data_IF_848830832617
#
_entry.id   IF_848830832617
#
_cell.length_a   1.000
_cell.length_b   1.000
_cell.length_c   1.000
_cell.angle_alpha   90.00
_cell.angle_beta   90.00
_cell.angle_gamma   90.00
#
_symmetry.space_group_name_H-M   'P 1'
#
loop_
_entity.id
_entity.type
_entity.pdbx_description
1 polymer ?
#
# COMPACT_ATOMS: atom_id res chain seq x y z
N UNK A 1 -4.13 -9.87 -10.82
CA UNK A 1 -3.57 -10.05 -10.74
C UNK A 1 -2.58 -8.66 -11.71
N UNK A 2 -1.81 -8.08 -10.77
CA UNK A 2 -1.12 -6.61 -11.01
C UNK A 2 0.24 -6.82 -11.62
N UNK A 3 0.73 -7.33 -12.78
CA UNK A 3 1.70 -7.18 -13.54
C UNK A 3 2.30 -6.20 -13.98
N UNK A 4 3.59 -5.75 -13.46
CA UNK A 4 4.64 -4.84 -14.25
C UNK A 4 4.34 -3.50 -14.50
N UNK A 5 3.86 -2.74 -13.22
CA UNK A 5 4.35 -1.81 -12.86
C UNK A 5 5.75 -1.27 -12.46
N UNK A 6 6.80 -0.97 -13.75
CA UNK A 6 8.05 -1.12 -13.16
C UNK A 6 8.39 0.50 -12.65
N UNK A 7 7.99 0.66 -11.62
CA UNK A 7 8.31 1.50 -10.69
C UNK A 7 9.73 2.12 -10.71
N UNK A 8 9.91 3.53 -11.41
CA UNK A 8 11.25 3.81 -11.37
C UNK A 8 11.41 4.27 -10.30
N UNK A 9 12.96 4.20 -9.51
CA UNK A 9 13.29 4.29 -8.14
C UNK A 9 12.87 6.26 -7.77
N UNK A 10 12.60 6.78 -8.70
CA UNK A 10 11.97 8.19 -8.47
C UNK A 10 10.60 8.12 -9.19
N UNK A 11 9.61 7.96 -8.43
CA UNK A 11 8.56 8.48 -8.32
C UNK A 11 7.93 9.62 -7.50
N UNK A 12 7.60 10.69 -8.14
CA UNK A 12 7.05 11.74 -7.56
C UNK A 12 5.77 12.12 -7.71
N UNK A 13 4.79 12.12 -6.22
CA UNK A 13 3.32 12.54 -6.44
C UNK A 13 3.16 13.75 -6.02
N UNK A 14 2.36 14.36 -6.44
CA UNK A 14 1.90 15.79 -6.27
C UNK A 14 0.61 16.42 -6.76
N UNK A 15 0.12 17.62 -6.51
CA UNK A 15 -1.63 17.84 -6.58
C UNK A 15 -2.54 16.95 -6.13
N UNK A 16 -2.09 16.31 -5.26
CA UNK A 16 -3.07 15.83 -4.04
C UNK A 16 -4.37 16.70 -3.82
N UNK A 17 -5.76 16.02 -4.25
CA UNK A 17 -6.79 17.23 -3.54
C UNK A 17 -8.09 16.17 -3.71
N UNK A 18 -8.44 15.83 -2.17
CA UNK A 18 -9.66 15.79 -1.81
C UNK A 18 -10.72 16.20 -2.34
N UNK A 19 -12.25 15.10 -3.25
CA UNK A 19 -13.38 15.44 -3.05
C UNK A 19 -14.37 14.52 -2.39
N UNK A 20 -14.87 14.47 -1.45
CA UNK A 20 -15.73 13.84 -0.93
C UNK A 20 -17.41 14.44 -0.69
N UNK A 21 -18.07 13.55 -0.72
CA UNK A 21 -20.31 13.82 -0.90
C UNK A 21 -20.81 13.14 -0.87
N UNK A 22 -22.12 13.04 -1.20
CA UNK A 22 -23.12 12.76 -1.70
C UNK A 22 -23.68 13.16 -2.71
N UNK A 23 -24.07 12.29 -3.70
CA UNK A 23 -24.64 12.23 -5.22
C UNK A 23 -26.14 11.70 -4.98
N UNK A 24 -27.21 11.70 -5.80
CA UNK A 24 -28.15 11.40 -5.90
C UNK A 24 -28.26 10.91 -7.02
N UNK A 25 -28.90 9.66 -7.21
CA UNK A 25 -29.09 8.77 -8.36
C UNK A 25 -29.16 9.68 -9.74
N UNK A 26 -28.55 9.15 -10.64
CA UNK A 26 -28.54 9.53 -12.02
C UNK A 26 -27.47 11.22 -12.63
N UNK A 27 -27.21 11.48 -10.91
CA UNK A 27 -25.91 12.39 -11.17
C UNK A 27 -24.40 11.98 -12.10
N UNK A 28 -24.02 12.73 -13.15
CA UNK A 28 -23.50 12.41 -13.84
C UNK A 28 -21.92 13.52 -13.91
N UNK A 29 -20.73 12.82 -14.11
CA UNK A 29 -19.74 13.49 -14.33
C UNK A 29 -19.04 13.03 -15.71
N UNK A 30 -18.88 13.66 -16.52
CA UNK A 30 -18.39 13.93 -18.36
C UNK A 30 -17.34 14.19 -18.51
N UNK A 31 -16.48 13.16 -18.90
CA UNK A 31 -14.96 13.41 -19.19
C UNK A 31 -14.78 12.98 -20.36
N UNK A 32 -15.67 12.69 -21.93
CA UNK A 32 -15.57 12.48 -23.12
C UNK A 32 -14.72 13.37 -23.79
N UNK A 33 -15.16 14.42 -23.85
CA UNK A 33 -14.94 15.37 -24.76
C UNK A 33 -13.20 15.67 -24.36
N UNK A 34 -12.90 16.04 -23.07
CA UNK A 34 -11.04 16.02 -23.10
C UNK A 34 -10.40 15.36 -22.28
N UNK A 35 -10.96 14.37 -21.87
CA UNK A 35 -10.73 13.42 -20.77
C UNK A 35 -10.50 13.89 -19.37
N UNK A 36 -10.08 12.85 -18.27
CA UNK A 36 -10.14 13.51 -17.01
C UNK A 36 -8.34 14.11 -16.93
N UNK A 37 -8.55 14.76 -16.30
CA UNK A 37 -7.28 16.03 -15.87
C UNK A 37 -5.85 15.44 -14.91
N UNK A 38 -6.39 14.39 -13.62
CA UNK A 38 -5.37 13.76 -12.90
C UNK A 38 -6.04 12.60 -12.76
N UNK A 39 -4.77 11.57 -12.58
CA UNK A 39 -5.56 10.28 -12.06
C UNK A 39 -6.12 10.14 -10.74
N UNK A 40 -6.73 9.51 -10.39
CA UNK A 40 -7.42 9.59 -9.28
C UNK A 40 -7.69 8.01 -8.44
N UNK A 41 -8.24 7.94 -6.88
CA UNK A 41 -8.76 6.95 -6.33
C UNK A 41 -10.27 7.28 -6.31
N UNK A 42 -11.31 6.37 -6.45
CA UNK A 42 -12.50 6.66 -5.83
C UNK A 42 -12.53 5.61 -5.44
N UNK A 43 -12.97 5.14 -3.81
CA UNK A 43 -13.90 4.80 -3.25
C UNK A 43 -15.20 5.14 -2.79
N UNK A 44 -16.25 4.14 -2.77
CA UNK A 44 -17.73 3.95 -2.55
C UNK A 44 -17.88 3.53 -1.24
N UNK A 45 -18.47 4.76 -0.34
CA UNK A 45 -18.66 4.19 1.00
C UNK A 45 -19.76 3.37 1.11
N UNK A 46 -20.66 4.11 0.53
CA UNK A 46 -22.20 3.20 -0.07
C UNK A 46 -22.74 3.80 -1.48
N UNK A 47 -23.65 2.93 -1.92
CA UNK A 47 -24.13 3.21 -3.17
C UNK A 47 -23.74 2.31 -4.76
N UNK A 48 -23.50 3.27 -5.53
CA UNK A 48 -22.69 2.95 -6.54
C UNK A 48 -22.67 3.32 -7.45
N UNK A 49 -21.38 3.69 -8.52
CA UNK A 49 -20.90 4.49 -9.44
C UNK A 49 -20.68 3.48 -10.65
N UNK A 50 -21.19 3.78 -11.84
CA UNK A 50 -21.07 3.15 -12.68
C UNK A 50 -20.62 3.94 -14.36
N UNK A 51 -19.51 3.55 -14.53
CA UNK A 51 -18.26 4.23 -15.69
C UNK A 51 -18.74 3.32 -17.02
N UNK A 52 -18.81 4.12 -18.02
CA UNK A 52 -19.05 3.90 -18.97
C UNK A 52 -17.94 4.49 -20.52
N UNK A 53 -16.84 3.80 -20.41
CA UNK A 53 -15.84 3.84 -21.64
C UNK A 53 -16.31 4.85 -23.33
N UNK A 54 -15.11 4.67 -24.11
CA UNK A 54 -15.64 5.36 -25.54
C UNK A 54 -16.20 4.21 -26.41
N UNK A 55 -15.63 2.68 -25.92
CA UNK A 55 -16.17 1.68 -26.56
C UNK A 55 -17.78 0.89 -25.70
N UNK A 56 -18.21 1.77 -24.56
CA UNK A 56 -19.02 1.53 -24.39
C UNK A 56 -18.82 0.16 -23.08
N UNK A 57 -17.73 0.18 -22.67
CA UNK A 57 -17.25 -1.34 -21.72
C UNK A 57 -18.17 -0.58 -20.31
N UNK A 58 -18.92 -1.27 -19.68
CA UNK A 58 -19.44 -0.84 -18.64
C UNK A 58 -18.22 -1.42 -16.98
N UNK A 59 -17.71 -0.68 -16.57
CA UNK A 59 -17.25 -0.78 -15.14
C UNK A 59 -18.29 -0.10 -13.70
N UNK A 60 -18.48 -1.02 -12.48
CA UNK A 60 -19.44 -0.79 -12.18
C UNK A 60 -17.95 -0.98 -10.21
N UNK A 61 -18.42 0.02 -9.86
CA UNK A 61 -17.74 0.42 -8.20
C UNK A 61 -19.23 0.49 -7.81
N UNK A 62 -19.08 -0.23 -6.40
CA UNK A 62 -19.90 -0.42 -5.21
C UNK A 62 -19.27 -0.49 -3.60
N UNK A 63 -20.35 -0.52 -2.33
CA UNK A 63 -19.53 -0.39 -1.68
C UNK A 63 -18.48 -0.83 -1.12
N UNK A 64 -17.86 0.05 -0.72
CA UNK A 64 -16.49 -0.48 -0.07
C UNK A 64 -14.68 -0.78 -1.07
N UNK A 65 -15.55 -0.42 -2.25
CA UNK A 65 -14.67 -0.99 -3.96
C UNK A 65 -13.69 0.28 -4.17
N UNK A 66 -12.57 -0.17 -4.06
CA UNK A 66 -11.74 1.41 -4.71
C UNK A 66 -11.25 1.06 -6.44
N UNK A 67 -11.62 1.88 -6.96
CA UNK A 67 -11.42 2.52 -8.54
C UNK A 67 -10.33 3.15 -8.64
N UNK A 68 -9.31 2.86 -9.86
CA UNK A 68 -8.51 3.58 -10.37
C UNK A 68 -8.78 4.43 -11.24
N UNK A 69 -8.77 6.07 -11.53
CA UNK A 69 -9.02 6.57 -12.70
C UNK A 69 -8.20 7.01 -12.89
N UNK A 70 -7.73 6.83 -14.59
CA UNK A 70 -6.71 7.67 -15.09
C UNK A 70 -6.44 8.58 -15.57
N UNK A 71 -5.52 9.44 -15.76
CA UNK A 71 -5.50 10.72 -16.38
C UNK A 71 -5.94 10.41 -17.69
N UNK A 72 -6.02 11.73 -18.37
CA UNK A 72 -6.54 11.26 -19.78
C UNK A 72 -7.32 10.54 -20.57
N UNK A 73 -7.59 9.64 -19.20
CA UNK A 73 -8.84 8.52 -19.92
C UNK A 73 -10.03 9.31 -20.10
N UNK A 74 -10.77 8.70 -21.07
CA UNK A 74 -12.17 9.49 -21.93
C UNK A 74 -13.08 8.56 -20.93
N UNK A 75 -14.63 8.79 -20.38
CA UNK A 75 -15.26 8.41 -19.77
C UNK A 75 -16.17 9.25 -19.17
N UNK A 76 -17.46 8.75 -19.56
CA UNK A 76 -19.03 8.93 -18.53
C UNK A 76 -19.03 8.51 -17.33
N UNK A 77 -19.61 8.76 -16.12
CA UNK A 77 -19.51 8.50 -14.51
C UNK A 77 -20.85 8.82 -14.20
N UNK A 78 -21.73 7.90 -13.57
CA UNK A 78 -23.22 7.78 -13.63
C UNK A 78 -23.15 6.83 -11.81
N UNK A 79 -23.81 7.89 -11.16
CA UNK A 79 -24.51 7.57 -9.50
C UNK A 79 -25.71 6.84 -9.90
N UNK A 80 -25.61 5.61 -9.74
CA UNK A 80 -26.52 4.71 -10.16
C UNK A 80 -27.92 4.02 -9.07
N UNK A 81 -27.16 3.93 -7.71
CA UNK A 81 -27.99 3.83 -6.35
C UNK A 81 -28.49 5.14 -6.03
N UNK A 82 -29.87 5.48 -5.24
CA UNK A 82 -30.24 6.38 -4.95
C UNK A 82 -30.08 7.22 -3.98
N UNK A 83 -28.91 6.87 -2.98
CA UNK A 83 -27.98 8.00 -2.44
C UNK A 83 -26.34 6.99 -2.74
N UNK A 84 -25.48 8.25 -2.69
CA UNK A 84 -24.13 7.30 -3.02
C UNK A 84 -23.03 8.67 -2.36
N UNK A 85 -22.90 7.69 -1.13
CA UNK A 85 -21.50 8.26 -0.44
C UNK A 85 -20.29 7.73 -0.96
N UNK A 86 -19.33 9.18 -1.46
CA UNK A 86 -17.86 8.59 -1.94
C UNK A 86 -16.96 9.57 -1.61
N UNK A 87 -15.75 9.12 -1.96
CA UNK A 87 -14.41 9.86 -1.61
C UNK A 87 -13.34 9.78 -3.21
N UNK A 88 -13.16 10.63 -3.82
CA UNK A 88 -12.03 11.25 -4.76
C UNK A 88 -11.04 11.51 -4.08
N UNK A 89 -9.78 11.28 -4.47
CA UNK A 89 -8.53 11.39 -4.41
C UNK A 89 -7.71 11.66 -5.88
N UNK A 90 -7.64 13.16 -6.11
CA UNK A 90 -7.24 13.16 -7.38
C UNK A 90 -5.86 13.54 -6.81
N UNK A 91 -3.99 13.06 -8.11
CA UNK A 91 -3.41 13.43 -7.63
C UNK A 91 -2.35 13.61 -8.93
N UNK A 92 -1.20 14.01 -9.39
CA UNK A 92 -0.44 13.76 -10.35
C UNK A 92 0.61 12.70 -9.98
N UNK A 93 1.35 12.47 -10.98
CA UNK A 93 2.09 10.93 -10.51
C UNK A 93 3.68 11.21 -11.87
N UNK A 94 4.35 11.30 -11.53
CA UNK A 94 5.46 11.45 -12.72
C UNK A 94 7.04 10.80 -12.24
N UNK A 95 7.57 10.61 -13.35
CA UNK A 95 9.04 9.82 -13.13
C UNK A 95 10.18 10.92 -12.67
N UNK A 96 11.36 10.79 -12.53
CA UNK A 96 12.59 11.54 -12.69
C UNK A 96 12.49 12.82 -12.85
N UNK A 97 12.28 12.91 -14.57
CA UNK A 97 12.48 13.42 -15.97
C UNK A 97 11.01 14.32 -15.85
N UNK A 98 10.03 14.50 -15.12
CA UNK A 98 8.79 15.02 -14.85
C UNK A 98 7.35 14.36 -16.15
N UNK A 99 8.31 13.58 -16.52
CA UNK A 99 7.00 12.57 -17.56
C UNK A 99 5.64 12.08 -16.84
N UNK A 100 4.57 12.07 -17.49
CA UNK A 100 3.36 11.46 -16.56
C UNK A 100 3.69 10.03 -16.45
N UNK A 101 3.27 9.07 -15.51
CA UNK A 101 3.39 7.61 -15.05
C UNK A 101 2.06 7.22 -15.13
N UNK A 102 1.64 6.18 -15.73
CA UNK A 102 0.42 5.86 -15.76
C UNK A 102 0.54 4.58 -14.51
N UNK A 103 -0.11 4.35 -13.92
CA UNK A 103 -0.24 3.30 -12.77
C UNK A 103 -0.89 2.27 -13.49
N UNK A 104 -2.35 2.58 -14.51
CA UNK A 104 -3.21 1.64 -14.69
C UNK A 104 -3.57 2.37 -16.05
N UNK A 105 -3.66 1.64 -17.38
CA UNK A 105 -4.07 2.27 -18.27
C UNK A 105 -5.80 2.56 -18.75
N UNK A 106 -6.28 1.91 -17.92
CA UNK A 106 -7.66 1.87 -17.61
C UNK A 106 -8.43 1.93 -16.54
N UNK A 107 -9.76 2.28 -16.53
CA UNK A 107 -10.44 1.77 -14.86
C UNK A 107 -10.81 0.71 -14.69
N UNK A 108 -10.12 0.56 -13.27
CA UNK A 108 -9.49 -0.87 -12.86
C UNK A 108 -10.26 -0.90 -10.83
N UNK A 109 -10.90 -1.73 -10.80
CA UNK A 109 -10.98 -2.08 -9.16
C UNK A 109 -9.24 -2.85 -8.57
N UNK A 110 -9.35 -1.76 -7.99
CA UNK A 110 -7.59 -2.33 -7.36
C UNK A 110 -7.28 -3.06 -6.39
N UNK A 111 -8.78 -3.08 -5.50
CA UNK A 111 -8.81 -3.97 -4.00
C UNK A 111 -10.25 -4.44 -4.24
N UNK A 112 -10.35 -5.51 -4.11
CA UNK A 112 -11.56 -6.84 -3.37
C UNK A 112 -11.00 -7.59 -2.26
N UNK A 113 -11.83 -7.59 -0.93
CA UNK A 113 -12.18 -8.31 -0.17
C UNK A 113 -10.98 -7.65 1.16
N UNK A 114 -9.95 -8.92 1.66
CA UNK A 114 -9.65 -8.09 2.76
C UNK A 114 -8.43 -7.00 3.10
N UNK A 115 -8.07 -6.67 1.79
CA UNK A 115 -7.30 -5.17 2.09
C UNK A 115 -8.52 -3.73 2.04
N UNK A 116 -9.69 -3.91 2.02
CA UNK A 116 -11.22 -3.01 2.03
C UNK A 116 -11.08 -2.49 2.96
N UNK A 117 -10.76 -2.79 4.44
CA UNK A 117 -10.83 -2.00 5.87
C UNK A 117 -9.55 -1.43 5.62
N UNK A 118 -8.47 -1.37 5.33
CA UNK A 118 -7.19 -0.64 5.40
C UNK A 118 -7.43 -0.01 4.40
N UNK A 119 -7.53 0.29 3.08
CA UNK A 119 -8.38 1.11 2.22
C UNK A 119 -8.93 2.61 2.40
N UNK A 120 -10.15 1.53 3.45
CA UNK A 120 -11.36 2.56 3.57
C UNK A 120 -10.82 3.34 5.09
N UNK A 121 -9.66 2.68 5.98
CA UNK A 121 -9.71 3.41 6.82
C UNK A 121 -8.55 4.55 6.36
N UNK A 122 -7.50 4.57 5.17
CA UNK A 122 -6.60 5.33 4.75
C UNK A 122 -8.03 6.53 3.95
N UNK A 123 -8.66 6.17 3.16
CA UNK A 123 -9.94 6.87 2.60
C UNK A 123 -10.39 8.13 3.82
N UNK A 124 -11.00 7.32 4.75
CA UNK A 124 -11.16 8.05 6.35
C UNK A 124 -10.10 9.36 6.34
N UNK A 125 -8.83 9.35 6.71
CA UNK A 125 -8.19 9.96 6.59
C UNK A 125 -7.78 11.10 5.72
N UNK A 126 -7.62 10.80 4.33
CA UNK A 126 -7.86 11.51 3.10
C UNK A 126 -8.95 12.73 3.60
N UNK A 127 -10.82 12.23 3.53
CA UNK A 127 -11.48 13.12 3.80
C UNK A 127 -11.02 14.15 4.93
N UNK A 128 -10.87 13.71 6.12
CA UNK A 128 -9.99 14.16 7.44
C UNK A 128 -9.35 15.44 6.82
N UNK A 129 -8.82 15.56 5.90
CA UNK A 129 -7.71 16.21 5.45
C UNK A 129 -7.70 16.92 3.97
N UNK A 130 -9.06 17.12 3.98
CA UNK A 130 -9.96 17.84 2.58
C UNK A 130 -9.86 19.16 2.35
N UNK A 131 -10.16 19.72 3.68
CA UNK A 131 -10.71 21.37 3.67
C UNK A 131 -9.45 21.89 4.15
N UNK A 132 -8.48 21.73 4.73
CA UNK A 132 -6.92 22.65 4.90
C UNK A 132 -5.95 22.60 3.98
N UNK A 133 -5.56 23.53 3.99
CA UNK A 133 -4.02 23.39 2.81
C UNK A 133 -3.05 23.89 3.76
N UNK A 134 -2.91 23.66 5.16
CA UNK A 134 -1.80 23.81 5.84
C UNK A 134 -0.28 22.94 5.05
N UNK A 135 0.97 23.31 5.72
CA UNK A 135 2.01 22.63 5.25
C UNK A 135 2.10 20.67 6.26
N UNK A 136 1.27 21.09 7.06
CA UNK A 136 1.20 19.53 7.71
C UNK A 136 0.05 18.70 7.03
N UNK A 137 -0.59 19.74 6.44
CA UNK A 137 -2.01 18.24 5.58
C UNK A 137 -1.78 18.55 4.41
N UNK A 138 -0.82 19.11 3.99
CA UNK A 138 0.08 18.92 2.66
C UNK A 138 0.52 17.20 2.80
N UNK A 139 1.55 17.19 3.63
CA UNK A 139 2.56 16.17 4.16
C UNK A 139 1.99 15.11 4.06
N UNK A 140 0.56 15.25 5.19
CA UNK A 140 -0.32 13.87 5.59
C UNK A 140 -0.90 13.55 4.04
N UNK A 141 -1.14 14.06 3.35
CA UNK A 141 -1.85 13.67 2.00
C UNK A 141 -1.05 13.08 1.32
N UNK A 142 0.74 13.33 1.47
CA UNK A 142 1.41 12.78 0.40
C UNK A 142 1.72 11.17 1.39
N UNK A 143 1.57 11.07 2.16
CA UNK A 143 2.09 10.25 3.63
C UNK A 143 1.01 9.23 3.60
N UNK A 144 -0.59 9.20 3.14
CA UNK A 144 -1.45 8.39 3.19
C UNK A 144 -1.53 8.06 1.57
N UNK A 145 -0.89 8.86 0.58
CA UNK A 145 -0.91 8.40 -0.72
C UNK A 145 0.06 7.29 -1.02
N UNK A 146 1.16 7.22 -0.51
CA UNK A 146 2.36 6.59 -0.64
C UNK A 146 1.74 5.20 0.53
N UNK A 147 1.25 5.65 1.53
CA UNK A 147 0.58 4.23 2.22
C UNK A 147 -0.76 3.55 1.05
N UNK A 148 -1.43 4.52 0.21
CA UNK A 148 -2.61 3.96 -0.41
C UNK A 148 -1.64 2.87 -1.51
N UNK A 149 -0.92 3.54 -1.91
CA UNK A 149 0.29 2.91 -2.73
C UNK A 149 0.47 1.24 -2.42
N UNK A 150 1.38 1.37 -1.36
CA UNK A 150 2.09 0.40 -0.60
C UNK A 150 0.74 -0.30 -0.29
N UNK A 151 -0.14 -0.68 0.00
CA UNK A 151 -1.21 -1.16 0.44
C UNK A 151 -1.75 -2.04 -0.96
N UNK A 152 -1.85 -1.36 -2.24
CA UNK A 152 -2.26 -2.08 -3.28
C UNK A 152 -1.36 -2.54 -3.98
N UNK A 153 -0.40 -2.17 -3.87
CA UNK A 153 1.03 -2.87 -4.69
C UNK A 153 1.81 -4.25 -3.77
N UNK A 154 2.02 -4.19 -2.37
CA UNK A 154 2.46 -4.79 -1.63
C UNK A 154 1.31 -5.24 -0.37
N UNK A 155 0.01 -5.86 -0.88
CA UNK A 155 -0.56 -6.49 -0.18
C UNK A 155 -0.42 -6.94 1.47
N UNK A 156 1.17 -7.80 1.44
CA UNK A 156 1.67 -8.54 2.27
C UNK A 156 2.37 -7.56 2.88
N UNK A 157 3.01 -6.22 2.40
CA UNK A 157 3.70 -5.10 3.29
C UNK A 157 2.78 -3.95 3.60
N UNK A 158 2.17 -4.61 4.62
CA UNK A 158 1.43 -2.93 5.20
C UNK A 158 2.79 -1.93 5.84
N UNK A 159 2.85 -0.85 5.33
CA UNK A 159 3.55 0.23 6.16
C UNK A 159 2.29 0.94 7.40
N UNK A 160 2.55 -0.21 8.12
CA UNK A 160 1.70 -0.19 9.29
C UNK A 160 2.11 1.49 10.18
N UNK A 161 1.81 2.82 10.00
CA UNK A 161 2.61 3.98 10.46
C UNK A 161 2.11 3.68 12.29
N UNK A 162 2.92 3.86 13.57
CA UNK A 162 2.45 4.02 14.79
C UNK A 162 1.19 4.61 15.10
N UNK A 163 0.56 5.39 13.98
CA UNK A 163 -0.80 5.94 14.71
C UNK A 163 -1.73 5.27 14.25
N UNK A 164 -1.61 4.18 13.50
CA UNK A 164 -2.72 3.00 12.95
C UNK A 164 -2.60 1.97 13.48
N UNK A 165 -1.21 1.61 14.44
CA UNK A 165 -1.16 0.48 15.30
C UNK A 165 -2.39 0.94 16.56
N UNK A 166 -2.52 -0.36 17.15
CA UNK A 166 -3.13 -0.49 18.32
C UNK A 166 -2.82 -0.14 19.61
N UNK A 167 -2.83 1.14 20.33
CA UNK A 167 -2.36 1.57 21.80
C UNK A 167 -1.59 -0.07 22.34
N UNK A 168 -3.11 -0.55 22.46
CA UNK A 168 -2.46 -1.47 23.03
C UNK A 168 -0.87 -2.64 23.00
N UNK A 169 -0.71 -2.88 21.73
CA UNK A 169 0.76 -3.59 21.43
C UNK A 169 1.68 -2.71 20.74
N UNK A 170 1.56 -1.00 20.92
CA UNK A 170 2.32 -0.24 19.75
C UNK A 170 3.91 -0.46 20.60
N UNK A 171 3.98 -0.54 21.69
CA UNK A 171 5.72 -0.81 22.09
C UNK A 171 5.80 -1.71 22.12
N UNK A 172 5.27 -2.42 21.87
CA UNK A 172 6.01 -4.14 21.50
C UNK A 172 6.03 -4.61 20.08
N UNK A 173 5.38 -3.94 19.43
CA UNK A 173 5.72 -3.52 17.56
C UNK A 173 6.83 -2.85 17.65
N UNK A 174 6.76 -1.75 18.16
CA UNK A 174 8.41 -1.12 18.04
C UNK A 174 9.66 -1.10 18.93
N UNK A 175 9.38 -2.20 19.67
CA UNK A 175 10.48 -2.65 20.24
C UNK A 175 11.04 -3.97 18.93
N UNK A 176 9.57 -4.73 18.59
CA UNK A 176 10.20 -5.79 17.32
C UNK A 176 11.03 -4.92 16.34
N UNK A 177 10.32 -3.64 15.99
CA UNK A 177 11.02 -3.02 14.63
C UNK A 177 12.66 -2.63 14.97
N UNK A 178 13.04 -1.96 16.32
CA UNK A 178 14.21 -2.15 16.52
C UNK A 178 15.20 -3.39 16.49
N UNK A 179 14.35 -4.18 17.22
CA UNK A 179 15.29 -5.12 17.66
C UNK A 179 15.19 -6.45 16.51
N UNK A 180 14.78 -6.38 15.42
CA UNK A 180 14.84 -7.13 14.40
C UNK A 180 15.28 -8.63 13.95
N UNK A 181 16.73 -7.42 14.48
CA UNK A 181 17.82 -8.25 13.86
C UNK A 181 18.08 -9.59 15.30
N UNK A 182 17.86 -9.28 16.21
CA UNK A 182 17.93 -9.84 17.52
C UNK A 182 16.88 -11.28 17.47
N UNK A 183 17.41 -12.58 18.24
CA UNK A 183 16.58 -13.49 18.46
C UNK A 183 15.55 -13.23 19.61
N UNK A 184 15.41 -11.84 19.81
CA UNK A 184 13.93 -12.17 21.05
C UNK A 184 12.83 -12.55 21.00
N UNK A 185 12.66 -13.69 22.56
CA UNK A 185 11.43 -14.35 22.15
C UNK A 185 10.24 -13.48 22.06
N UNK A 186 8.53 -13.91 21.96
CA UNK A 186 7.74 -13.08 21.70
C UNK A 186 7.14 -12.45 23.16
N UNK A 187 7.47 -13.27 24.21
CA UNK A 187 7.42 -12.88 25.33
C UNK A 187 7.54 -11.21 26.13
N UNK A 188 8.65 -10.94 25.02
CA UNK A 188 9.66 -9.44 25.38
C UNK A 188 8.95 -8.48 24.78
N UNK A 189 7.84 -8.67 23.75
CA UNK A 189 7.06 -7.72 22.79
C UNK A 189 5.81 -7.98 23.58
N UNK A 190 5.29 -8.97 24.24
CA UNK A 190 4.22 -8.58 24.64
C UNK A 190 4.30 -8.23 26.21
N UNK A 191 5.19 -8.45 26.77
CA UNK A 191 6.05 -7.47 27.84
C UNK A 191 6.19 -6.15 27.85
N UNK A 192 6.61 -5.67 26.86
CA UNK A 192 6.79 -4.48 26.32
C UNK A 192 5.63 -3.22 26.03
N UNK A 193 4.63 -4.33 25.96
CA UNK A 193 3.11 -3.83 25.80
C UNK A 193 2.39 -3.59 26.88
N UNK A 194 2.94 -4.50 27.85
CA UNK A 194 2.41 -4.69 29.00
C UNK A 194 0.72 -5.78 29.08
N UNK A 195 0.62 -6.76 27.97
CA UNK A 195 0.02 -7.80 27.54
C UNK A 195 0.18 -9.21 27.47
N UNK A 196 -0.89 -10.04 27.74
CA UNK A 196 -0.53 -11.53 27.46
C UNK A 196 0.23 -12.01 25.90
N UNK A 197 0.76 -12.78 25.60
CA UNK A 197 1.40 -13.22 24.68
C UNK A 197 0.16 -13.63 23.64
N UNK A 198 -0.42 -14.37 24.09
CA UNK A 198 -1.86 -14.37 23.35
C UNK A 198 -2.66 -13.21 22.81
N UNK A 199 -2.85 -12.03 23.53
CA UNK A 199 -3.04 -10.80 23.19
C UNK A 199 -2.34 -10.65 21.74
N UNK A 200 -1.20 -10.27 21.88
CA UNK A 200 -0.18 -9.83 21.61
C UNK A 200 -0.26 -10.53 19.90
N UNK A 201 -0.29 -11.53 20.02
CA UNK A 201 -0.27 -12.32 18.68
C UNK A 201 -1.71 -11.89 17.93
N UNK A 202 -2.54 -12.05 18.73
CA UNK A 202 -4.31 -11.72 18.50
C UNK A 202 -4.08 -10.58 17.67
N UNK A 203 -4.09 -9.61 18.56
CA UNK A 203 -4.00 -8.14 18.27
C UNK A 203 -3.05 -7.58 16.75
N UNK A 204 -1.58 -8.45 17.07
CA UNK A 204 -0.63 -8.69 15.56
C UNK A 204 -1.44 -9.01 14.72
N UNK A 205 -1.81 -10.19 14.74
CA UNK A 205 -2.77 -10.66 13.77
C UNK A 205 -3.68 -9.78 12.78
N UNK A 206 -3.96 -9.82 13.53
CA UNK A 206 -5.31 -8.46 13.10
C UNK A 206 -5.13 -7.28 12.62
N UNK A 207 -3.95 -6.38 12.73
CA UNK A 207 -3.37 -5.27 12.72
C UNK A 207 -2.26 -5.61 11.51
N UNK A 208 -1.46 -6.44 11.04
CA UNK A 208 -0.73 -6.51 10.50
C UNK A 208 -0.93 -8.03 9.38
N UNK A 209 -1.73 -8.47 9.53
CA UNK A 209 -2.10 -9.63 8.81
C UNK A 209 -1.50 -11.06 8.74
N UNK A 210 -0.74 -10.86 9.65
CA UNK A 210 0.21 -11.46 10.13
C UNK A 210 1.21 -11.87 11.12
N UNK A 211 1.59 -13.53 11.82
CA UNK A 211 2.21 -13.26 13.09
C UNK A 211 3.43 -12.37 13.40
N UNK A 212 3.54 -11.95 14.50
CA UNK A 212 4.88 -11.16 14.83
C UNK A 212 6.37 -12.01 14.15
N UNK A 213 6.30 -13.29 14.39
CA UNK A 213 7.63 -13.86 13.73
C UNK A 213 7.87 -14.05 12.39
N UNK A 214 6.66 -13.72 11.87
CA UNK A 214 6.68 -13.70 10.28
C UNK A 214 6.90 -12.63 9.52
N UNK A 215 6.18 -11.54 10.58
CA UNK A 215 6.66 -9.99 10.35
C UNK A 215 8.12 -9.42 10.54
N UNK A 216 9.05 -9.84 11.54
CA UNK A 216 10.25 -9.99 11.97
C UNK A 216 10.99 -10.44 10.78
N UNK A 217 11.03 -12.03 10.39
CA UNK A 217 11.10 -12.58 9.34
C UNK A 217 11.56 -11.44 8.04
N UNK A 218 10.40 -11.23 7.56
CA UNK A 218 10.23 -10.23 6.51
C UNK A 218 11.08 -8.86 6.67
N UNK A 219 11.01 -8.18 7.57
CA UNK A 219 12.40 -7.26 8.03
C UNK A 219 13.61 -7.58 7.86
N UNK A 220 14.42 -8.96 8.05
CA UNK A 220 15.47 -9.63 7.74
C UNK A 220 15.30 -9.75 6.41
N UNK A 221 14.50 -10.75 5.83
CA UNK A 221 14.93 -10.32 4.24
C UNK A 221 15.20 -9.08 3.67
N UNK A 222 14.32 -8.06 3.76
CA UNK A 222 14.95 -6.88 3.54
C UNK A 222 15.99 -6.36 3.74
N UNK A 223 16.33 -6.28 4.67
CA UNK A 223 17.66 -6.23 5.28
C UNK A 223 18.71 -7.22 4.41
N UNK A 224 18.21 -8.93 4.63
CA UNK A 224 19.22 -9.85 3.43
C UNK A 224 19.65 -8.74 2.00
N UNK A 225 18.38 -8.34 1.17
CA UNK A 225 18.38 -7.95 -0.02
C UNK A 225 19.35 -6.72 -0.33
N UNK A 226 19.31 -6.06 0.61
CA UNK A 226 20.15 -4.22 1.04
C UNK A 226 21.69 -5.07 0.50
N UNK A 227 21.60 -6.12 1.73
CA UNK A 227 23.28 -6.84 1.85
C UNK A 227 23.94 -7.73 0.66
N UNK A 228 22.72 -7.95 0.22
CA UNK A 228 22.90 -9.13 -1.25
C UNK A 228 23.43 -7.70 -2.38
N UNK A 229 22.72 -6.81 -2.45
CA UNK A 229 22.93 -5.70 -3.30
C UNK A 229 24.53 -4.79 -3.39
N UNK A 230 25.04 -4.84 -1.84
CA UNK A 230 26.36 -4.15 -1.68
C UNK A 230 27.59 -5.90 -1.87
N UNK A 231 28.38 -4.81 -2.83
CA UNK A 231 29.60 -5.58 -3.11
C UNK A 231 30.31 -6.15 -2.05
N UNK A 232 30.53 -7.51 -1.86
CA UNK A 232 31.30 -7.48 -0.48
C UNK A 232 30.90 -8.70 0.38
N UNK A 233 29.18 -8.70 0.45
CA UNK A 233 28.74 -9.56 1.35
C UNK A 233 28.53 -11.07 0.46
N UNK A 234 28.64 -12.23 0.97
CA UNK A 234 28.78 -13.68 0.69
C UNK A 234 27.02 -13.86 0.81
N UNK A 235 26.52 -14.80 0.31
CA UNK A 235 25.05 -15.28 0.81
C UNK A 235 25.26 -15.73 2.54
N UNK A 236 26.11 -16.45 2.86
CA UNK A 236 25.50 -16.64 4.34
C UNK A 236 25.99 -15.69 5.63
N UNK A 237 27.27 -14.29 4.62
CA UNK A 237 27.21 -12.88 6.05
C UNK A 237 26.24 -12.68 5.44
N UNK A 238 25.68 -12.23 4.61
CA UNK A 238 23.95 -11.79 4.44
C UNK A 238 22.94 -12.57 5.22
N UNK A 239 22.88 -13.50 5.32
CA UNK A 239 21.94 -14.76 6.18
C UNK A 239 22.55 -14.05 7.73
N UNK A 240 23.46 -14.02 8.19
CA UNK A 240 23.76 -13.85 9.28
C UNK A 240 23.62 -12.07 10.04
N UNK A 241 24.37 -11.44 9.00
CA UNK A 241 24.22 -10.16 8.98
C UNK A 241 22.53 -9.00 9.10
N UNK A 242 21.61 -10.17 8.96
CA UNK A 242 20.45 -10.18 8.85
C UNK A 242 19.45 -10.32 9.68
N UNK A 243 20.32 -11.17 10.55
CA UNK A 243 19.58 -11.98 12.08
C UNK A 243 19.33 -13.34 11.55
N UNK A 244 19.41 -14.23 10.82
CA UNK A 244 19.36 -15.73 10.98
C UNK A 244 20.53 -16.48 11.26
N UNK A 245 20.47 -17.06 11.81
CA UNK A 245 21.45 -18.37 12.52
C UNK A 245 21.69 -19.45 11.77
N UNK A 246 20.55 -20.07 10.65
CA UNK A 246 20.58 -20.69 9.42
C UNK A 246 20.73 -20.73 8.53
N UNK A 247 21.84 -20.40 7.52
CA UNK A 247 21.58 -20.55 5.99
C UNK A 247 20.58 -21.02 5.34
N UNK A 248 20.59 -22.12 5.52
CA UNK A 248 19.78 -23.01 5.01
C UNK A 248 18.13 -23.32 5.13
N UNK A 249 17.88 -22.70 6.26
CA UNK A 249 16.58 -21.68 6.53
C UNK A 249 16.46 -20.27 6.17
N UNK A 250 17.38 -19.50 5.81
CA UNK A 250 17.31 -18.31 5.31
C UNK A 250 16.90 -18.53 3.94
N UNK A 251 18.03 -19.11 3.13
CA UNK A 251 17.46 -19.78 1.58
C UNK A 251 16.27 -20.19 1.02
N UNK A 252 15.82 -21.16 1.48
CA UNK A 252 14.35 -21.74 1.77
C UNK A 252 13.88 -20.37 2.02
N UNK A 253 13.51 -19.89 3.06
CA UNK A 253 12.67 -18.46 3.32
C UNK A 253 12.58 -17.09 2.61
N UNK A 254 14.01 -16.79 1.87
CA UNK A 254 14.03 -15.91 1.32
C UNK A 254 13.45 -16.00 -0.51
N UNK A 255 13.65 -17.38 -0.65
CA UNK A 255 13.11 -17.55 -2.31
C UNK A 255 11.43 -17.65 -1.56
N UNK A 256 10.57 -18.44 -0.62
CA UNK A 256 9.79 -18.01 -0.32
C UNK A 256 8.96 -16.60 -0.43
N UNK A 257 9.83 -15.38 -0.08
CA UNK A 257 9.30 -14.03 -0.18
C UNK A 257 9.63 -13.93 -1.45
N UNK A 258 10.74 -13.57 -1.94
CA UNK A 258 11.27 -13.06 -3.27
C UNK A 258 10.94 -14.00 -4.60
N UNK A 259 10.30 -14.97 -4.35
CA UNK A 259 10.49 -15.71 -5.53
C UNK A 259 11.95 -16.42 -6.21
N UNK A 260 13.22 -15.91 -5.46
CA UNK A 260 14.28 -16.19 -5.99
C UNK A 260 15.02 -16.78 -5.11
N UNK A 261 16.65 -17.58 -5.54
CA UNK A 261 17.69 -17.79 -4.39
C UNK A 261 18.28 -16.10 -4.11
N UNK A 262 18.58 -16.03 -2.92
CA UNK A 262 19.64 -15.18 -2.75
C UNK A 262 21.16 -14.96 -3.70
N UNK A 263 21.51 -16.45 -3.96
CA UNK A 263 22.50 -16.20 -5.23
C UNK A 263 22.24 -15.50 -6.05
N UNK A 264 20.93 -15.75 -6.72
CA UNK A 264 20.34 -15.26 -7.99
C UNK A 264 20.37 -13.91 -7.74
N UNK A 265 19.28 -13.52 -6.75
CA UNK A 265 19.53 -12.09 -6.70
C UNK A 265 21.06 -11.48 -6.36
N UNK A 266 22.13 -11.72 -5.47
CA UNK A 266 23.34 -11.32 -5.99
C UNK A 266 24.15 -11.46 -7.25
N UNK A 267 23.95 -12.72 -7.96
CA UNK A 267 24.15 -12.20 -9.38
C UNK A 267 23.71 -11.16 -10.57
N UNK A 268 22.47 -10.87 -10.31
CA UNK A 268 21.60 -9.90 -10.71
C UNK A 268 22.51 -8.06 -10.49
N UNK A 269 22.39 -8.01 -9.27
CA UNK A 269 23.41 -6.95 -8.79
C UNK A 269 24.71 -6.66 -9.08
N UNK A 270 25.29 -7.84 -9.54
CA UNK A 270 26.71 -7.25 -10.00
C UNK A 270 27.19 -7.41 -11.79
N UNK A 271 25.75 -7.61 -12.52
CA UNK A 271 26.16 -7.66 -13.53
C UNK A 271 25.70 -6.46 -14.24
N UNK A 272 25.52 -5.45 -13.42
CA UNK A 272 25.20 -4.55 -13.97
C UNK A 272 26.79 -2.98 -13.49
#
# INVERSE_FOLDING_TARGET
MIENVRFADDLHIFDISVVSGIRAKGRTTDFTRYGRISNGFLFVWDGEATFFDEQRKKTVVTNGELAFLPKHKKYRMEYTAPSNTFVVVNFDLCDKNYNDVALFDDIVLVAKDDVTRRIAKIMTNFELCSTSKTMETILRKKELMYRLLGTIYAPSFSLVTRSDISEQIANGVHLLEQTYLENLPITQYAEASHVSVNTFRNVFQKEFGTSPLKYRNRLRIERAKELLSESGFSVSEAAYASGFENVGYFCRYYRQVTGESPGETKRKNHTK
#
